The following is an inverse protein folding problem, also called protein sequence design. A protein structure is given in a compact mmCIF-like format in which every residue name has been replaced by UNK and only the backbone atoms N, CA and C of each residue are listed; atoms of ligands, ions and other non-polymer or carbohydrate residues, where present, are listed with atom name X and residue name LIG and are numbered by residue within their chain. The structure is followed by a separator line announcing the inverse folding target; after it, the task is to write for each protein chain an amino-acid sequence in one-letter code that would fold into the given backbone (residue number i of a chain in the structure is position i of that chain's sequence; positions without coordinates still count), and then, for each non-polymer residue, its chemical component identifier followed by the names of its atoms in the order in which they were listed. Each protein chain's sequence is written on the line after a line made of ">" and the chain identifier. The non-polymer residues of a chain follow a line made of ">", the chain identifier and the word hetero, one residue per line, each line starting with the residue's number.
data_IF_653315028721
#
_entry.id   IF_653315028721
#
_cell.length_a   1.000
_cell.length_b   1.000
_cell.length_c   1.000
_cell.angle_alpha   90.00
_cell.angle_beta   90.00
_cell.angle_gamma   90.00
#
_symmetry.space_group_name_H-M   'P 1'
#
loop_
_entity.id
_entity.type
_entity.pdbx_description
1 polymer ?
#
# COMPACT_ATOMS: atom_id res chain seq x y z
N UNK A 1 -15.51 10.59 12.21
CA UNK A 1 -15.18 10.41 10.68
C UNK A 1 -15.42 10.59 9.66
N UNK A 2 -16.81 10.53 9.13
CA UNK A 2 -17.34 10.71 8.07
C UNK A 2 -17.35 12.25 7.38
N UNK A 3 -17.63 13.05 9.28
CA UNK A 3 -16.86 14.69 8.31
C UNK A 3 -15.45 14.62 7.72
N UNK A 4 -14.28 14.28 8.54
CA UNK A 4 -13.47 14.47 8.25
C UNK A 4 -13.44 13.29 6.55
N UNK A 5 -13.81 12.32 6.07
CA UNK A 5 -13.68 11.93 5.12
C UNK A 5 -13.97 12.96 4.34
N UNK A 6 -15.23 13.71 4.25
CA UNK A 6 -16.02 15.13 3.00
C UNK A 6 -14.52 15.97 3.15
N UNK A 7 -14.12 16.63 4.35
CA UNK A 7 -12.92 17.48 4.59
C UNK A 7 -11.99 17.04 3.62
N UNK A 8 -11.73 16.04 3.32
CA UNK A 8 -10.09 15.20 2.93
C UNK A 8 -10.58 14.83 1.36
N UNK A 9 -12.02 14.47 1.44
CA UNK A 9 -11.85 14.07 -0.04
C UNK A 9 -12.64 15.66 -1.17
N UNK A 10 -12.58 17.14 -0.23
CA UNK A 10 -12.70 18.11 -0.88
C UNK A 10 -11.35 18.71 -1.61
N UNK A 11 -10.04 17.92 -0.85
CA UNK A 11 -9.16 18.66 -0.92
C UNK A 11 -8.50 18.20 -2.81
N UNK A 12 -8.08 19.52 -2.99
CA UNK A 12 -7.56 19.74 -4.42
C UNK A 12 -5.96 18.89 -5.02
N UNK A 13 -5.33 18.68 -4.12
CA UNK A 13 -3.96 18.06 -4.72
C UNK A 13 -3.90 16.59 -3.06
N UNK A 14 -3.09 15.83 -3.50
CA UNK A 14 -2.57 15.12 -2.36
C UNK A 14 -1.82 15.44 -0.96
N UNK A 15 -1.39 16.79 -1.59
CA UNK A 15 -0.60 17.83 -0.54
C UNK A 15 -1.39 18.27 0.19
N UNK A 16 -2.39 18.79 -0.32
CA UNK A 16 -3.12 19.77 0.50
C UNK A 16 -3.86 18.57 1.66
N UNK A 17 -4.37 17.27 1.25
CA UNK A 17 -4.58 16.70 1.81
C UNK A 17 -4.34 15.95 2.91
N UNK A 18 -2.56 15.67 2.49
CA UNK A 18 -1.31 15.44 3.81
C UNK A 18 -1.33 16.56 4.84
N UNK A 19 -1.37 18.04 4.85
CA UNK A 19 -1.22 18.67 5.37
C UNK A 19 -2.43 19.37 6.24
N UNK A 20 -3.88 18.44 5.51
CA UNK A 20 -5.11 18.46 6.81
C UNK A 20 -4.61 17.43 7.89
N UNK A 21 -4.46 16.22 7.24
CA UNK A 21 -4.22 15.09 8.14
C UNK A 21 -3.18 15.51 8.89
N UNK A 22 -2.36 15.96 8.93
CA UNK A 22 -0.92 16.62 9.63
C UNK A 22 -1.55 17.32 10.29
N UNK A 23 -2.25 18.15 10.72
CA UNK A 23 -2.29 19.35 11.64
C UNK A 23 -3.59 18.86 12.60
N UNK A 24 -4.17 17.67 12.32
CA UNK A 24 -5.31 16.89 12.97
C UNK A 24 -4.76 16.89 14.66
N UNK A 25 -5.66 16.92 15.04
CA UNK A 25 -4.96 16.32 16.96
C UNK A 25 -4.90 14.40 16.61
N UNK A 26 -3.64 14.26 17.57
CA UNK A 26 -2.99 13.35 17.15
C UNK A 26 -3.78 12.30 17.50
N UNK A 27 -4.83 11.67 18.27
CA UNK A 27 -5.74 10.66 18.04
C UNK A 27 -6.46 10.77 16.58
N UNK A 28 -7.16 11.97 16.04
CA UNK A 28 -7.84 11.14 15.07
C UNK A 28 -6.63 11.65 13.86
N UNK A 29 -5.59 11.99 14.08
CA UNK A 29 -4.86 11.60 12.90
C UNK A 29 -4.09 10.39 12.89
N UNK A 30 -4.05 9.70 13.84
CA UNK A 30 -3.26 8.30 13.77
C UNK A 30 -4.70 7.66 13.66
N UNK A 31 -5.56 7.33 13.81
CA UNK A 31 -6.95 7.00 13.12
C UNK A 31 -6.85 7.00 11.62
N UNK A 32 -6.92 8.21 11.06
CA UNK A 32 -7.08 8.50 9.36
C UNK A 32 -5.73 7.85 8.96
N UNK A 33 -4.82 7.76 9.84
CA UNK A 33 -3.44 7.09 8.85
C UNK A 33 -3.63 5.72 8.97
N UNK A 34 -3.82 5.56 10.12
CA UNK A 34 -4.33 3.79 10.04
C UNK A 34 -5.16 3.31 9.03
N UNK A 35 -6.59 4.60 8.64
CA UNK A 35 -7.43 4.08 7.91
C UNK A 35 -7.07 4.01 6.68
N UNK A 36 -6.21 5.17 6.20
CA UNK A 36 -5.67 4.83 5.06
C UNK A 36 -4.81 3.78 4.63
N UNK A 37 -3.83 3.48 5.37
CA UNK A 37 -3.44 2.16 5.30
C UNK A 37 -3.93 0.91 4.75
N UNK A 38 -4.83 0.99 5.95
CA UNK A 38 -5.66 -0.37 6.07
C UNK A 38 -6.56 -0.44 4.52
N UNK A 39 -7.23 1.05 3.88
CA UNK A 39 -7.84 1.11 3.03
C UNK A 39 -7.09 0.29 1.91
N UNK A 40 -6.14 1.05 2.09
CA UNK A 40 -4.67 0.63 0.97
C UNK A 40 -4.27 -0.70 0.79
N UNK A 41 -4.33 -1.45 1.88
CA UNK A 41 -4.11 -2.78 1.59
C UNK A 41 -5.40 -3.63 1.28
N UNK A 42 -6.62 -3.47 1.78
CA UNK A 42 -7.86 -4.31 1.31
C UNK A 42 -7.82 -3.75 -0.96
N UNK A 43 -7.82 -2.84 -0.71
CA UNK A 43 -7.43 -2.68 -2.29
C UNK A 43 -6.75 -3.16 -3.04
N UNK A 44 -5.39 -3.75 -2.52
CA UNK A 44 -4.42 -4.69 -3.19
C UNK A 44 -5.01 -6.20 -2.55
N UNK A 45 -5.48 -6.24 -1.56
CA UNK A 45 -5.93 -8.13 -1.55
C UNK A 45 -7.27 -7.78 -2.07
N UNK A 46 -7.91 -7.63 -2.86
CA UNK A 46 -8.75 -7.17 -3.86
C UNK A 46 -8.70 -7.58 -5.04
N UNK A 47 -7.11 -6.59 -5.65
CA UNK A 47 -6.42 -7.27 -6.81
C UNK A 47 -6.09 -8.20 -6.89
N UNK A 48 -5.04 -8.94 -5.51
CA UNK A 48 -4.25 -10.23 -5.68
C UNK A 48 -5.23 -11.44 -5.41
N UNK A 49 -5.81 -11.08 -4.40
CA UNK A 49 -6.59 -12.21 -3.63
C UNK A 49 -8.30 -12.47 -3.99
N UNK A 50 -9.15 -11.60 -4.66
CA UNK A 50 -9.95 -11.37 -4.76
C UNK A 50 -11.50 -11.51 -3.35
N UNK A 51 -10.43 -10.90 -2.72
CA UNK A 51 -11.03 -11.02 -1.21
C UNK A 51 -10.87 -9.63 -0.47
N UNK A 52 -11.66 -9.17 -0.16
CA UNK A 52 -12.03 -7.89 1.11
C UNK A 52 -12.45 -8.48 1.98
N UNK A 53 -12.47 -7.47 3.23
CA UNK A 53 -13.04 -6.92 4.23
C UNK A 53 -14.32 -5.84 4.29
N UNK A 54 -15.26 -5.56 5.01
CA UNK A 54 -16.00 -4.40 4.18
C UNK A 54 -15.36 -3.03 5.21
N UNK A 55 -16.08 -1.81 4.40
CA UNK A 55 -15.86 -1.03 5.07
C UNK A 55 -15.93 -0.32 6.24
N UNK A 56 -16.95 -1.01 6.98
CA UNK A 56 -17.06 -0.84 8.88
C UNK A 56 -16.28 -1.47 9.27
N UNK A 57 -15.60 -3.03 8.81
CA UNK A 57 -14.94 -3.80 9.58
C UNK A 57 -13.19 -2.69 9.47
N UNK A 58 -13.31 -2.35 8.29
CA UNK A 58 -11.78 -1.53 8.36
C UNK A 58 -11.87 -0.35 8.70
N UNK A 59 -13.19 0.42 9.21
CA UNK A 59 -13.18 1.70 10.10
C UNK A 59 -13.20 1.06 11.27
N UNK A 60 -13.70 0.34 12.06
CA UNK A 60 -13.34 -0.54 13.13
C UNK A 60 -12.21 -0.87 13.91
N UNK A 61 -11.45 -1.60 13.01
CA UNK A 61 -9.65 -2.06 13.09
C UNK A 61 -9.30 -0.97 12.91
N UNK A 62 -9.61 0.14 12.50
CA UNK A 62 -9.07 1.32 12.64
C UNK A 62 -8.93 2.37 13.85
N UNK A 63 -10.18 2.30 14.38
CA UNK A 63 -10.43 2.83 15.62
C UNK A 63 -9.73 2.28 16.50
N UNK A 64 -10.15 0.86 17.10
CA UNK A 64 -9.38 0.15 17.45
C UNK A 64 -7.55 -0.10 17.85
N UNK A 65 -7.00 0.13 16.88
CA UNK A 65 -5.72 0.33 16.55
C UNK A 65 -5.26 1.85 16.98
N UNK A 66 -6.30 2.69 16.22
CA UNK A 66 -5.77 4.60 16.87
C UNK A 66 -5.66 4.12 18.66
N UNK A 67 -7.01 3.95 18.93
CA UNK A 67 -7.07 3.73 20.82
C UNK A 67 -6.32 3.33 21.07
N UNK A 68 -5.43 1.94 20.80
CA UNK A 68 -4.54 1.25 21.68
C UNK A 68 -3.28 2.04 21.22
N UNK A 69 -3.39 2.81 20.02
CA UNK A 69 -2.14 3.68 19.60
C UNK A 69 -1.99 4.38 20.90
N UNK A 70 -3.06 5.40 21.38
CA UNK A 70 -2.97 6.17 22.18
C UNK A 70 -2.83 5.84 23.94
N UNK A 71 -3.81 4.36 24.15
CA UNK A 71 -3.58 3.97 25.80
C UNK A 71 -2.47 3.35 26.23
N UNK A 72 -1.66 2.20 25.16
CA UNK A 72 -0.82 1.74 25.43
C UNK A 72 0.90 2.27 25.39
N UNK A 73 1.03 2.66 26.99
CA UNK A 73 2.71 2.49 27.40
C UNK A 73 2.62 0.69 27.30
N UNK A 74 2.07 0.23 26.76
CA UNK A 74 2.32 -1.56 26.50
C UNK A 74 2.37 -1.93 25.27
N UNK A 75 3.33 -2.26 24.57
CA UNK A 75 3.87 -3.43 23.32
C UNK A 75 3.68 -2.54 22.26
N UNK A 76 4.43 -2.09 21.09
CA UNK A 76 4.64 -1.99 20.07
C UNK A 76 4.54 -3.33 19.04
N UNK A 77 4.65 -4.37 19.71
CA UNK A 77 4.42 -5.52 18.87
C UNK A 77 3.38 -6.12 18.14
N UNK A 78 1.76 -5.41 19.08
CA UNK A 78 0.53 -5.74 18.11
C UNK A 78 0.59 -4.85 17.21
N UNK A 79 0.55 -3.64 16.71
CA UNK A 79 0.74 -2.65 15.80
C UNK A 79 2.07 -3.46 14.55
N UNK A 80 2.85 -4.02 15.05
CA UNK A 80 4.03 -5.03 14.53
C UNK A 80 3.18 -6.15 14.15
N UNK A 81 2.33 -6.74 14.79
CA UNK A 81 1.37 -7.77 14.12
C UNK A 81 -0.15 -7.59 13.90
N UNK A 82 -0.72 -6.80 13.54
CA UNK A 82 -1.59 -6.36 12.73
C UNK A 82 -1.27 -5.21 11.55
N UNK A 83 0.12 -4.78 11.40
CA UNK A 83 0.36 -3.85 10.60
C UNK A 83 1.36 -4.78 9.86
N UNK A 84 1.70 -6.02 10.30
CA UNK A 84 2.55 -6.87 9.41
C UNK A 84 1.71 -7.84 9.19
N UNK A 85 0.38 -7.92 8.72
CA UNK A 85 -0.57 -9.06 8.36
C UNK A 85 0.84 -10.03 7.89
N UNK A 86 0.62 -11.66 8.84
CA UNK A 86 1.57 -12.50 8.16
C UNK A 86 1.58 -13.12 6.57
N UNK A 87 1.33 -12.49 5.90
CA UNK A 87 1.07 -12.42 4.32
C UNK A 87 2.38 -11.51 3.74
N UNK A 88 3.79 -12.29 3.99
CA UNK A 88 4.92 -12.15 2.90
C UNK A 88 4.97 -10.42 2.91
N UNK A 89 5.58 -9.73 3.83
CA UNK A 89 7.01 -8.95 3.58
C UNK A 89 8.07 -9.97 2.59
N UNK A 90 7.45 -10.68 1.75
CA UNK A 90 8.67 -11.07 1.03
C UNK A 90 9.46 -9.76 1.00
N UNK A 91 10.00 -9.44 1.68
CA UNK A 91 11.47 -8.15 1.57
C UNK A 91 12.13 -9.11 0.28
N UNK A 92 12.56 -8.20 -0.68
CA UNK A 92 13.22 -8.76 -1.94
C UNK A 92 14.37 -10.11 -1.33
N UNK A 93 14.03 -11.22 -1.81
CA UNK A 93 14.75 -12.30 -1.59
C UNK A 93 15.93 -12.05 -2.95
N UNK A 94 16.77 -12.29 -2.92
CA UNK A 94 17.86 -12.79 -4.17
C UNK A 94 17.43 -14.23 -4.49
N UNK A 95 17.06 -14.36 -6.22
CA UNK A 95 16.67 -15.99 -6.28
C UNK A 95 17.88 -16.81 -5.80
N UNK A 96 17.29 -18.39 -6.01
CA UNK A 96 18.25 -19.23 -5.97
C UNK A 96 18.92 -19.35 -6.91
N UNK A 97 20.43 -20.20 -6.99
CA UNK A 97 21.10 -20.49 -7.84
C UNK A 97 20.32 -21.50 -9.18
N UNK A 98 20.78 -20.95 -9.90
CA UNK A 98 20.43 -21.17 -11.23
C UNK A 98 18.39 -20.86 -11.50
N UNK A 99 18.27 -20.05 -10.72
CA UNK A 99 16.90 -19.11 -10.46
C UNK A 99 16.58 -18.11 -11.12
N UNK A 100 15.96 -17.81 -12.85
CA UNK A 100 16.21 -16.77 -12.67
C UNK A 100 14.90 -15.70 -12.63
N UNK A 101 15.14 -14.65 -12.22
CA UNK A 101 14.07 -13.21 -11.80
C UNK A 101 13.87 -12.70 -13.43
N UNK A 102 12.38 -12.49 -13.61
CA UNK A 102 11.47 -11.76 -14.51
C UNK A 102 10.71 -10.96 -14.23
N UNK A 103 11.23 -9.81 -14.34
CA UNK A 103 10.31 -8.28 -14.08
C UNK A 103 10.01 -8.12 -15.27
N UNK A 104 8.44 -7.49 -15.29
CA UNK A 104 7.96 -7.11 -15.94
C UNK A 104 7.00 -6.00 -15.97
N UNK A 105 7.02 -4.99 -16.61
CA UNK A 105 6.37 -3.53 -16.43
C UNK A 105 5.60 -3.16 -17.46
N UNK A 106 4.70 -2.47 -17.85
CA UNK A 106 3.57 -1.76 -18.61
C UNK A 106 3.30 -0.18 -18.00
N UNK A 107 3.27 1.05 -19.38
CA UNK A 107 3.41 2.16 -19.01
C UNK A 107 2.24 2.25 -20.11
N UNK A 108 1.00 2.98 -19.62
CA UNK A 108 0.20 3.96 -20.39
C UNK A 108 -0.34 5.06 -20.50
N UNK A 109 -0.12 5.80 -21.70
CA UNK A 109 -0.72 7.25 -21.61
C UNK A 109 -1.66 7.60 -22.80
N UNK A 110 -2.98 7.75 -21.30
CA UNK A 110 -4.08 7.90 -21.55
C UNK A 110 -4.66 9.26 -22.70
N UNK A 111 -3.90 10.35 -22.90
CA UNK A 111 -4.08 11.48 -23.40
C UNK A 111 -3.45 11.08 -25.05
N UNK A 112 -2.76 10.39 -25.38
CA UNK A 112 -2.60 9.47 -26.83
C UNK A 112 -3.13 8.02 -27.14
N UNK A 113 -3.61 7.32 -26.27
CA UNK A 113 -3.99 5.98 -25.94
C UNK A 113 -3.04 5.07 -26.25
N UNK A 114 -1.36 5.75 -26.30
CA UNK A 114 -0.47 4.81 -26.30
C UNK A 114 -0.25 3.99 -25.35
N UNK A 115 0.05 2.58 -25.52
CA UNK A 115 0.50 1.51 -24.23
C UNK A 115 2.11 1.43 -24.72
N UNK A 116 2.61 0.72 -23.78
CA UNK A 116 4.13 0.15 -23.85
C UNK A 116 4.56 -0.79 -22.58
N UNK A 117 5.46 -2.04 -22.67
CA UNK A 117 5.81 -2.70 -22.30
C UNK A 117 7.19 -2.77 -21.64
N UNK A 118 7.24 -3.59 -21.13
CA UNK A 118 8.99 -4.31 -20.91
C UNK A 118 9.27 -4.92 -20.26
N UNK A 119 10.18 -5.36 -20.12
CA UNK A 119 10.43 -7.14 -18.91
C UNK A 119 12.68 -6.82 -18.92
N UNK A 120 12.50 -7.61 -17.67
CA UNK A 120 13.80 -7.57 -17.82
C UNK A 120 14.31 -9.16 -16.72
N UNK A 121 15.00 -10.00 -17.63
CA UNK A 121 15.70 -11.53 -16.66
C UNK A 121 16.99 -11.33 -16.41
N UNK A 122 17.27 -11.58 -14.85
CA UNK A 122 18.23 -11.32 -14.35
C UNK A 122 18.59 -13.16 -13.62
N UNK A 123 19.36 -13.03 -13.45
CA UNK A 123 20.05 -14.18 -12.92
C UNK A 123 19.98 -13.84 -10.83
N UNK A 124 20.54 -15.01 -10.25
CA UNK A 124 20.77 -14.74 -8.67
C UNK A 124 22.16 -14.12 -8.44
N UNK A 125 22.70 -13.64 -9.37
CA UNK A 125 24.07 -12.15 -8.75
C UNK A 125 23.31 -10.97 -9.11
N UNK A 126 22.36 -10.69 -9.94
CA UNK A 126 21.68 -9.58 -10.64
C UNK A 126 22.23 -9.03 -11.90
N UNK A 127 22.90 -10.28 -12.38
CA UNK A 127 23.37 -9.86 -13.75
C UNK A 127 21.89 -10.34 -14.98
N UNK A 128 21.72 -9.00 -15.68
CA UNK A 128 20.63 -9.00 -16.67
C UNK A 128 21.34 -10.35 -17.63
N UNK A 129 20.11 -11.28 -17.99
CA UNK A 129 20.42 -12.23 -18.93
C UNK A 129 19.71 -12.18 -19.81
N UNK A 130 18.76 -10.98 -20.02
CA UNK A 130 17.70 -10.64 -21.23
C UNK A 130 16.82 -9.56 -20.84
N UNK A 131 16.05 -8.65 -21.59
CA UNK A 131 15.87 -7.91 -21.49
C UNK A 131 15.11 -7.32 -23.05
N UNK A 132 13.50 -6.92 -22.59
CA UNK A 132 12.67 -6.60 -24.25
C UNK A 132 11.92 -5.79 -23.81
N UNK A 133 11.99 -4.81 -24.83
CA UNK A 133 10.27 -3.72 -24.63
C UNK A 133 9.49 -3.78 -26.06
N UNK A 134 8.36 -3.11 -26.21
CA UNK A 134 7.51 -2.73 -26.75
C UNK A 134 6.52 -1.62 -26.63
N UNK A 135 5.71 -0.51 -27.79
CA UNK A 135 5.13 -0.11 -27.56
C UNK A 135 3.24 -0.88 -28.71
N UNK A 136 2.13 -0.46 -27.93
CA UNK A 136 1.10 -1.23 -28.50
C UNK A 136 0.78 0.61 -29.07
#
# INVERSE_FOLDING_TARGET
>A
MEAIRRELADSTTARDMMEKVLKMEAKTQTQVVLLLWLWWGERNKWREEERRRSGVEVAYVAAALADRAHTSQLQKPILGRVLLDERQIKAWARPALDTLKLNSDGAFFEQSGEGGWGFVISDHHGSVQKAGSGRE
#
